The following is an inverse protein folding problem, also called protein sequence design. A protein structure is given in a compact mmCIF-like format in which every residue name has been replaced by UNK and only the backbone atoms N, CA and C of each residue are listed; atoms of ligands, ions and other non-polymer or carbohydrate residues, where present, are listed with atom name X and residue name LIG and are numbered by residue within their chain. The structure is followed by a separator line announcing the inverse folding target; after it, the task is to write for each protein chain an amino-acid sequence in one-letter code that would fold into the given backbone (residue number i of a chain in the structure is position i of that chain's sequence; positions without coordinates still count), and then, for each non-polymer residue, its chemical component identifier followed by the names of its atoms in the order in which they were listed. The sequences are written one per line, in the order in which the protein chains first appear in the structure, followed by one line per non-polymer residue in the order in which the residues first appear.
data_IF_691939768765
#
_entry.id   IF_691939768765
#
_cell.length_a   1.000
_cell.length_b   1.000
_cell.length_c   1.000
_cell.angle_alpha   90.00
_cell.angle_beta   90.00
_cell.angle_gamma   90.00
#
_symmetry.space_group_name_H-M   'P 1'
#
loop_
_entity.id
_entity.type
_entity.pdbx_description
1 polymer ?
#
# COMPACT_ATOMS: atom_id res chain seq x y z
N UNK A 1 -5.30 11.06 -5.61
CA UNK A 1 -4.29 11.34 -4.76
C UNK A 1 -3.39 9.99 -4.66
N UNK A 2 -3.49 8.91 -3.91
CA UNK A 2 -2.27 7.69 -3.50
C UNK A 2 -1.85 7.05 -4.79
N UNK A 3 -2.28 7.13 -5.97
CA UNK A 3 -2.07 6.88 -7.08
C UNK A 3 -1.12 7.29 -8.32
N UNK A 4 -1.24 8.83 -7.33
CA UNK A 4 -0.10 9.90 -8.45
C UNK A 4 1.17 10.25 -7.25
N UNK A 5 0.88 9.91 -5.90
CA UNK A 5 2.40 9.88 -5.38
C UNK A 5 3.20 8.54 -5.47
N UNK A 6 2.06 7.43 -5.99
CA UNK A 6 3.47 6.70 -6.22
C UNK A 6 3.77 6.66 -7.72
N UNK A 7 3.14 7.51 -8.83
CA UNK A 7 3.67 7.94 -9.70
C UNK A 7 4.68 8.45 -9.83
N UNK A 8 4.95 9.48 -8.78
CA UNK A 8 5.99 10.10 -8.54
C UNK A 8 6.61 9.82 -8.14
N UNK A 9 6.94 8.82 -6.97
CA UNK A 9 8.06 8.03 -6.69
C UNK A 9 8.82 6.90 -7.88
N UNK A 10 7.63 6.53 -8.65
CA UNK A 10 8.50 5.49 -9.81
C UNK A 10 9.18 6.59 -10.82
N UNK A 11 8.50 7.32 -11.42
CA UNK A 11 9.41 8.52 -11.91
C UNK A 11 10.44 9.19 -11.43
N UNK A 12 10.57 9.56 -10.14
CA UNK A 12 12.19 9.39 -9.77
C UNK A 12 12.96 7.95 -9.82
N UNK A 13 12.49 6.92 -9.05
CA UNK A 13 13.18 6.15 -9.21
C UNK A 13 13.38 5.69 -10.64
N UNK A 14 13.32 5.92 -11.70
CA UNK A 14 14.00 5.56 -13.05
C UNK A 14 14.67 6.19 -13.32
N UNK A 15 14.77 7.32 -12.50
CA UNK A 15 16.35 8.46 -12.60
C UNK A 15 17.30 7.65 -12.39
N UNK A 16 17.35 6.77 -10.96
CA UNK A 16 18.27 7.27 -9.69
C UNK A 16 18.40 5.92 -9.85
N UNK A 17 17.88 4.54 -10.13
CA UNK A 17 17.52 2.76 -9.80
C UNK A 17 18.40 2.76 -11.23
N UNK A 18 19.82 2.20 -10.71
CA UNK A 18 20.76 1.52 -11.59
C UNK A 18 19.98 -0.12 -11.96
N UNK A 19 19.78 -0.07 -13.32
CA UNK A 19 19.55 -1.53 -13.47
C UNK A 19 20.05 -2.85 -12.99
N UNK A 20 19.46 -3.80 -12.16
CA UNK A 20 19.45 -4.82 -11.42
C UNK A 20 18.75 -4.49 -10.09
N UNK A 21 17.95 -2.84 -9.36
CA UNK A 21 17.87 -2.19 -8.83
C UNK A 21 16.87 -2.88 -8.01
N UNK A 22 16.47 -2.48 -6.64
CA UNK A 22 15.22 -2.69 -6.02
C UNK A 22 14.35 -1.30 -5.43
N UNK A 23 13.37 -1.53 -5.65
CA UNK A 23 12.18 -0.67 -4.98
C UNK A 23 10.86 -1.14 -4.17
N UNK A 24 10.84 -0.35 -3.57
CA UNK A 24 9.98 -1.21 -2.53
C UNK A 24 9.19 0.57 -2.03
N UNK A 25 7.61 0.09 -2.57
CA UNK A 25 6.72 1.27 -2.18
C UNK A 25 5.25 0.86 -0.88
N UNK A 26 5.06 2.24 -0.59
CA UNK A 26 4.00 1.44 0.46
C UNK A 26 2.66 1.77 -0.80
N UNK A 27 1.68 0.89 -0.70
CA UNK A 27 0.35 1.01 -1.35
C UNK A 27 -1.01 0.77 -0.72
N UNK A 28 -2.08 1.24 -1.38
CA UNK A 28 -3.38 0.73 -1.00
C UNK A 28 -3.72 0.06 -1.48
N UNK A 29 -3.90 -1.56 -0.82
CA UNK A 29 -4.47 -2.53 -1.77
C UNK A 29 -6.24 -2.13 -2.14
N UNK A 30 -6.49 -2.10 -3.03
CA UNK A 30 -7.83 -1.61 -3.37
C UNK A 30 -8.19 -2.45 -4.59
N UNK A 31 -9.02 -2.10 -5.41
CA UNK A 31 -9.41 -2.26 -6.77
C UNK A 31 -8.94 -2.33 -8.02
N UNK A 32 -7.80 -1.34 -7.73
CA UNK A 32 -6.86 -0.65 -9.21
C UNK A 32 -5.68 -1.66 -8.61
N UNK A 33 -4.87 -2.64 -7.56
CA UNK A 33 -3.77 -3.18 -7.51
C UNK A 33 -3.09 -3.67 -8.59
N UNK A 34 -4.26 -4.60 -9.24
CA UNK A 34 -3.57 -5.39 -10.78
C UNK A 34 -2.75 -4.66 -11.63
N UNK A 35 -3.82 -3.51 -11.97
CA UNK A 35 -3.56 -2.33 -13.04
C UNK A 35 -2.12 -1.99 -12.35
N UNK A 36 -1.87 -1.78 -11.12
CA UNK A 36 -0.52 -1.00 -10.58
C UNK A 36 0.69 -2.45 -10.96
N UNK A 37 0.14 -3.21 -10.50
CA UNK A 37 1.33 -4.70 -10.54
C UNK A 37 1.56 -5.03 -11.82
N UNK A 38 0.74 -4.85 -12.93
CA UNK A 38 1.22 -4.60 -14.63
C UNK A 38 1.68 -3.54 -14.75
N UNK A 39 1.86 -2.49 -14.86
CA UNK A 39 2.57 -1.28 -14.52
C UNK A 39 4.45 -1.50 -14.14
N UNK A 40 4.41 -2.03 -13.04
CA UNK A 40 5.47 -2.30 -12.11
C UNK A 40 6.14 -3.11 -12.94
N UNK A 41 5.40 -4.22 -13.65
CA UNK A 41 5.89 -5.58 -14.16
C UNK A 41 6.60 -4.78 -15.65
N UNK A 42 6.50 -3.82 -15.88
CA UNK A 42 7.31 -3.68 -17.29
C UNK A 42 8.49 -3.00 -16.74
N UNK A 43 8.85 -2.79 -15.81
CA UNK A 43 9.71 -2.04 -15.43
C UNK A 43 11.01 -2.69 -14.49
N UNK A 44 10.53 -3.99 -13.85
CA UNK A 44 10.81 -5.12 -13.08
C UNK A 44 10.98 -6.34 -13.52
N UNK A 45 12.31 -7.09 -13.24
CA UNK A 45 11.69 -8.66 -13.46
C UNK A 45 10.72 -9.06 -12.26
N UNK A 46 10.36 -9.15 -11.44
CA UNK A 46 9.62 -9.47 -10.53
C UNK A 46 9.24 -8.26 -9.43
N UNK A 47 7.70 -8.68 -8.89
CA UNK A 47 6.65 -7.83 -8.60
C UNK A 47 6.14 -8.23 -7.63
N UNK A 48 6.06 -8.22 -6.16
CA UNK A 48 5.72 -9.33 -4.86
C UNK A 48 4.08 -8.01 -4.47
N UNK A 49 3.28 -8.22 -4.38
CA UNK A 49 2.76 -7.26 -3.23
C UNK A 49 2.54 -7.96 -2.15
N UNK A 50 3.21 -7.40 -0.81
CA UNK A 50 3.11 -7.99 0.47
C UNK A 50 2.96 -7.44 1.68
N UNK A 51 2.11 -8.43 2.21
CA UNK A 51 1.15 -7.05 3.75
C UNK A 51 1.97 -7.94 4.79
N UNK A 52 2.98 -7.66 5.56
CA UNK A 52 3.97 -7.70 6.61
C UNK A 52 3.21 -7.87 7.76
N UNK A 53 3.03 -8.63 8.34
CA UNK A 53 2.86 -9.64 10.07
C UNK A 53 2.65 -8.49 10.81
N UNK A 54 3.74 -7.50 11.02
CA UNK A 54 3.86 -5.92 11.34
C UNK A 54 2.94 -4.90 10.70
N UNK A 55 2.33 -5.21 10.05
CA UNK A 55 1.18 -4.09 9.19
C UNK A 55 -0.26 -4.59 9.99
N UNK A 56 -1.04 -3.43 10.32
CA UNK A 56 -2.39 -4.13 10.82
C UNK A 56 -3.47 -4.74 9.98
N UNK A 57 -3.99 -5.52 10.74
CA UNK A 57 -5.03 -6.69 9.74
C UNK A 57 -6.03 -5.91 9.33
N UNK A 58 -6.31 -4.88 10.12
CA UNK A 58 -7.62 -3.85 9.53
C UNK A 58 -7.37 -3.12 8.79
N UNK A 59 -5.96 -2.91 8.08
CA UNK A 59 -5.74 -1.52 7.13
C UNK A 59 -4.80 -1.95 5.99
N UNK A 60 -5.44 -1.49 4.92
CA UNK A 60 -5.41 -1.77 3.26
C UNK A 60 -4.21 -1.57 3.23
N UNK A 61 -3.47 -1.20 4.12
CA UNK A 61 -1.81 -0.86 3.32
C UNK A 61 -0.86 -2.34 3.10
N UNK A 62 -0.49 -2.19 2.08
CA UNK A 62 0.84 -3.16 1.26
C UNK A 62 1.79 -2.51 0.78
N UNK A 63 2.61 -3.26 0.76
CA UNK A 63 4.33 -3.07 0.12
C UNK A 63 4.20 -3.47 -1.41
N UNK A 64 4.32 -3.04 -2.18
CA UNK A 64 5.01 -3.25 -3.57
C UNK A 64 6.38 -3.45 -3.32
N UNK A 65 6.85 -4.73 -3.38
CA UNK A 65 8.20 -4.99 -3.43
C UNK A 65 8.82 -5.07 -5.05
N UNK A 66 9.35 -4.47 -5.93
CA UNK A 66 9.63 -4.79 -7.07
C UNK A 66 11.27 -4.94 -7.19
N UNK A 67 11.78 -6.12 -7.72
CA UNK A 67 13.21 -6.42 -7.69
C UNK A 67 13.94 -6.24 -9.45
N UNK A 68 15.51 -6.58 -9.62
CA UNK A 68 15.36 -6.72 -10.73
C UNK A 68 15.11 -5.50 -11.87
N UNK A 69 15.50 -4.26 -11.43
CA UNK A 69 14.78 -2.72 -12.50
C UNK A 69 15.65 -2.98 -13.86
N UNK A 70 14.82 -3.04 -14.63
CA UNK A 70 15.41 -3.84 -16.23
C UNK A 70 14.09 -2.95 -17.04
N UNK A 71 14.31 -1.66 -17.19
CA UNK A 71 13.40 -1.05 -18.40
C UNK A 71 13.43 -1.00 -19.51
N UNK A 72 12.43 -1.10 -20.27
CA UNK A 72 12.41 -1.90 -21.72
C UNK A 72 13.39 -0.57 -22.46
N UNK A 73 13.87 -1.68 -23.43
CA UNK A 73 14.82 -0.60 -24.52
C UNK A 73 14.28 0.38 -25.08
N UNK A 74 14.94 1.72 -24.90
CA UNK A 74 14.64 2.95 -25.86
C UNK A 74 13.71 3.65 -24.51
N UNK A 75 13.17 3.07 -23.28
CA UNK A 75 12.92 3.99 -22.10
C UNK A 75 14.25 4.95 -21.78
N UNK A 76 13.32 6.27 -21.71
CA UNK A 76 14.23 7.36 -21.54
C UNK A 76 13.32 7.64 -19.95
N UNK A 77 13.96 8.23 -19.11
CA UNK A 77 13.25 8.56 -17.63
C UNK A 77 12.83 10.13 -17.91
N UNK A 78 11.82 10.35 -18.13
CA UNK A 78 11.12 12.29 -17.65
C UNK A 78 10.64 12.58 -16.81
N UNK A 79 11.29 13.71 -16.69
CA UNK A 79 10.62 13.93 -15.24
C UNK A 79 9.38 15.39 -15.35
N UNK A 80 8.76 14.73 -16.55
CA UNK A 80 7.14 15.57 -16.76
C UNK A 80 5.78 14.90 -15.59
N UNK A 81 5.45 16.29 -14.94
CA UNK A 81 4.47 15.82 -14.22
C UNK A 81 3.06 15.64 -14.80
N UNK A 82 2.88 14.42 -15.07
CA UNK A 82 1.17 14.10 -15.87
C UNK A 82 0.01 14.62 -15.45
N UNK A 83 0.15 15.25 -14.33
CA UNK A 83 -1.13 16.38 -13.81
C UNK A 83 -0.45 17.55 -14.92
N UNK A 84 0.04 18.03 -15.43
CA UNK A 84 0.30 18.94 -16.69
C UNK A 84 0.11 18.66 -17.64
N UNK A 85 -1.84 18.57 -17.40
CA UNK A 85 -2.31 18.39 -18.77
C UNK A 85 -2.08 19.29 -19.78
N UNK A 86 -1.57 19.63 -20.55
CA UNK A 86 -0.96 20.14 -21.67
C UNK A 86 0.61 20.43 -22.39
N UNK A 87 1.09 19.89 -21.33
CA UNK A 87 2.76 19.99 -21.71
C UNK A 87 3.39 18.51 -22.57
N UNK A 88 2.80 17.23 -21.60
CA UNK A 88 2.85 15.95 -21.92
C UNK A 88 2.72 15.45 -23.84
N UNK A 89 1.62 16.23 -23.91
CA UNK A 89 0.56 16.27 -25.35
C UNK A 89 1.90 16.54 -26.18
N UNK A 90 2.35 18.21 -26.23
CA UNK A 90 3.20 18.57 -26.77
C UNK A 90 4.63 18.29 -26.75
N UNK A 91 5.33 17.22 -26.10
CA UNK A 91 6.10 16.61 -25.95
C UNK A 91 5.97 15.35 -26.74
N UNK A 92 4.81 15.17 -26.73
CA UNK A 92 4.95 13.54 -27.44
C UNK A 92 4.59 13.77 -28.77
N UNK A 93 4.04 15.40 -28.77
CA UNK A 93 3.60 15.67 -30.65
C UNK A 93 5.43 16.23 -31.07
N UNK A 94 5.66 16.67 -30.53
CA UNK A 94 7.30 17.48 -30.67
C UNK A 94 8.12 16.16 -31.36
N UNK A 95 8.16 14.72 -30.85
CA UNK A 95 8.99 13.78 -30.93
C UNK A 95 8.76 12.47 -32.06
N UNK A 96 7.49 13.34 -32.47
CA UNK A 96 6.10 11.89 -33.29
C UNK A 96 6.88 12.01 -34.57
N UNK A 97 8.22 11.35 -35.11
CA UNK A 97 9.01 11.00 -36.39
C UNK A 97 7.58 10.01 -36.88
N UNK A 98 6.66 9.56 -36.27
CA UNK A 98 6.11 8.83 -36.83
C UNK A 98 6.14 6.98 -36.46
N UNK A 99 7.02 7.13 -36.03
CA UNK A 99 7.72 5.97 -34.74
C UNK A 99 7.35 5.55 -33.84
N UNK A 100 6.92 4.70 -33.01
CA UNK A 100 6.58 4.13 -31.62
C UNK A 100 7.21 4.70 -30.88
N UNK A 101 7.35 5.75 -29.85
CA UNK A 101 7.81 5.86 -28.68
C UNK A 101 7.27 5.18 -27.52
N UNK A 102 8.74 4.31 -26.87
CA UNK A 102 8.01 3.29 -25.88
C UNK A 102 7.19 4.03 -24.43
N UNK A 103 7.94 5.30 -24.50
CA UNK A 103 7.38 6.43 -23.34
C UNK A 103 6.20 6.51 -23.30
N UNK A 104 5.80 6.69 -24.80
CA UNK A 104 3.91 6.85 -24.78
C UNK A 104 3.18 6.40 -24.66
N UNK A 105 3.50 4.46 -24.69
CA UNK A 105 3.14 2.62 -23.94
C UNK A 105 2.84 2.71 -23.32
N UNK A 106 4.27 2.64 -22.19
CA UNK A 106 4.03 3.00 -21.04
C UNK A 106 3.20 4.07 -19.66
N UNK A 107 3.04 5.37 -20.44
CA UNK A 107 2.46 6.20 -19.64
C UNK A 107 0.73 6.31 -20.38
N UNK A 108 -0.46 5.72 -19.93
CA UNK A 108 -0.24 6.37 -18.32
C UNK A 108 -0.74 5.15 -17.14
N UNK A 109 0.03 5.42 -16.05
CA UNK A 109 -0.11 5.38 -14.74
C UNK A 109 -1.65 6.01 -14.39
N UNK A 110 -2.36 5.71 -14.56
CA UNK A 110 -4.03 6.47 -14.48
C UNK A 110 -3.80 6.24 -12.80
N UNK A 111 -4.41 7.11 -12.52
CA UNK A 111 -4.54 7.40 -11.42
C UNK A 111 -6.03 6.68 -11.66
N UNK A 112 -6.32 5.49 -11.96
CA UNK A 112 -7.65 4.57 -11.42
C UNK A 112 -8.18 4.65 -9.69
N UNK A 113 -9.47 5.58 -9.16
CA UNK A 113 -9.96 5.12 -8.15
C UNK A 113 -10.54 6.11 -7.19
N UNK A 114 -11.19 6.85 -7.34
CA UNK A 114 -12.10 7.27 -5.92
C UNK A 114 -12.16 5.96 -4.98
N UNK A 115 -11.74 6.60 -3.93
CA UNK A 115 -12.08 5.87 -2.91
C UNK A 115 -13.66 5.08 -2.36
N UNK A 116 -14.39 5.86 -2.95
CA UNK A 116 -15.38 5.10 -2.68
C UNK A 116 -15.89 3.37 -3.24
N UNK A 117 -14.59 2.92 -3.52
CA UNK A 117 -14.99 1.42 -4.05
C UNK A 117 -15.26 0.25 -2.96
N UNK A 118 -15.85 -0.51 -2.88
CA UNK A 118 -15.71 -1.49 -2.25
C UNK A 118 -14.11 -2.38 -1.83
N UNK A 119 -13.94 -2.56 -0.28
CA UNK A 119 -12.51 -2.85 0.34
C UNK A 119 -12.64 -4.13 1.40
N UNK A 120 -11.85 -4.73 0.99
CA UNK A 120 -11.54 -5.72 1.59
C UNK A 120 -11.65 -5.54 3.12
N UNK A 121 -11.36 -4.47 4.01
CA UNK A 121 -11.38 -3.84 5.25
C UNK A 121 -12.59 -3.66 5.96
N UNK A 122 -14.08 -3.89 4.90
CA UNK A 122 -15.47 -4.04 5.40
C UNK A 122 -15.93 -2.79 6.47
N UNK A 123 -15.15 -1.88 5.65
CA UNK A 123 -15.27 -0.24 6.41
C UNK A 123 -16.90 0.61 5.66
N UNK A 124 -17.79 -0.49 5.26
CA UNK A 124 -19.02 -0.03 4.57
C UNK A 124 -19.87 -0.24 5.54
N UNK A 125 -21.14 0.83 5.12
CA UNK A 125 -22.37 1.21 6.19
C UNK A 125 -23.15 -0.64 6.21
N UNK A 126 -22.94 -1.20 6.87
CA UNK A 126 -23.75 -2.52 7.14
C UNK A 126 -24.95 -3.19 6.44
N UNK A 127 -25.62 -1.78 6.25
CA UNK A 127 -26.78 -1.61 5.25
C UNK A 127 -26.05 -1.65 3.78
N UNK A 128 -25.47 -2.41 3.26
CA UNK A 128 -25.08 -2.84 1.85
C UNK A 128 -26.12 -2.93 0.72
N UNK A 129 -26.99 -3.78 0.64
CA UNK A 129 -28.33 -3.97 -0.21
C UNK A 129 -29.45 -3.46 0.19
N UNK A 130 -29.87 -2.89 1.31
CA UNK A 130 -31.35 -2.49 1.45
C UNK A 130 -32.39 -3.66 1.85
N UNK A 131 -31.85 -4.95 2.18
CA UNK A 131 -32.49 -5.81 1.97
C UNK A 131 -32.40 -6.32 3.24
N UNK A 132 -32.05 -6.86 4.03
CA UNK A 132 -31.77 -7.00 5.38
C UNK A 132 -30.49 -5.96 6.32
N UNK A 133 -31.47 -5.54 7.37
CA UNK A 133 -30.22 -4.36 8.45
C UNK A 133 -29.51 -5.64 8.98
N UNK A 134 -28.71 -4.81 9.34
CA UNK A 134 -26.99 -6.01 9.92
C UNK A 134 -27.45 -5.85 11.23
N UNK A 135 -27.05 -7.62 11.76
CA UNK A 135 -27.43 -7.95 13.11
C UNK A 135 -26.01 -8.20 13.75
N UNK A 136 -25.85 -7.24 14.96
CA UNK A 136 -24.42 -7.73 15.30
C UNK A 136 -24.78 -8.75 16.28
N UNK A 137 -23.34 -9.59 16.13
CA UNK A 137 -23.13 -11.32 17.07
C UNK A 137 -21.64 -10.68 17.90
N UNK A 138 -21.73 -11.06 19.45
CA UNK A 138 -20.89 -11.19 20.09
C UNK A 138 -19.53 -12.10 19.77
N UNK A 139 -18.10 -11.33 19.77
CA UNK A 139 -17.42 -11.83 19.30
C UNK A 139 -16.89 -13.58 20.02
N UNK A 140 -16.67 -14.47 19.51
CA UNK A 140 -16.18 -16.07 20.22
C UNK A 140 -15.25 -16.03 21.44
N UNK A 141 -14.36 -14.87 21.31
CA UNK A 141 -13.56 -14.93 21.87
C UNK A 141 -12.78 -13.06 22.48
N UNK A 142 -13.21 -13.05 23.67
CA UNK A 142 -13.11 -11.80 24.04
C UNK A 142 -11.61 -11.20 23.88
N UNK A 143 -11.70 -9.96 23.84
CA UNK A 143 -9.84 -9.60 23.45
C UNK A 143 -9.32 -9.63 25.04
N UNK A 144 -8.22 -10.56 25.03
CA UNK A 144 -6.72 -10.68 25.82
C UNK A 144 -6.69 -9.76 26.85
N UNK A 145 -6.51 -9.44 27.84
CA UNK A 145 -6.04 -8.33 28.73
C UNK A 145 -4.88 -7.84 28.70
N UNK A 146 -4.72 -6.55 28.63
CA UNK A 146 -3.40 -5.99 28.00
C UNK A 146 -2.50 -6.08 28.98
N UNK A 147 -1.15 -6.11 28.69
CA UNK A 147 0.01 -6.65 28.84
C UNK A 147 0.21 -5.68 30.40
N UNK A 148 -0.08 -4.78 30.23
CA UNK A 148 -0.13 -3.80 31.56
C UNK A 148 -1.39 -3.66 32.11
N UNK A 149 -2.27 -4.43 32.38
CA UNK A 149 -3.53 -4.40 33.29
C UNK A 149 -2.99 -4.79 34.94
N UNK A 150 -1.54 -5.42 34.83
CA UNK A 150 -1.27 -5.56 36.31
C UNK A 150 -0.90 -4.66 36.64
N UNK A 151 -0.01 -4.12 35.93
CA UNK A 151 0.67 -2.76 36.32
C UNK A 151 -0.20 -1.60 36.88
N UNK A 152 -1.66 -1.32 35.93
CA UNK A 152 -2.53 -0.30 36.03
C UNK A 152 -3.35 -0.48 37.62
N UNK A 153 -3.44 -2.28 37.32
CA UNK A 153 -4.17 -2.25 38.99
C UNK A 153 -3.49 -2.18 39.93
N UNK A 154 -2.29 -2.36 40.11
CA UNK A 154 -0.96 -2.37 41.47
C UNK A 154 -0.90 -0.48 41.20
N UNK A 155 -1.33 0.42 40.43
CA UNK A 155 -1.17 1.82 40.26
C UNK A 155 -1.97 2.47 41.70
N UNK A 156 -3.49 1.66 40.96
CA UNK A 156 -4.67 1.67 41.78
C UNK A 156 -4.96 1.78 42.73
N UNK A 157 -4.04 0.29 43.61
CA UNK A 157 -4.01 -0.02 44.85
C UNK A 157 -2.81 0.56 45.42
N UNK A 158 -2.06 1.52 44.52
CA UNK A 158 -0.79 2.04 45.76
C UNK A 158 0.08 0.92 46.25
N UNK A 159 0.07 -0.61 45.42
CA UNK A 159 1.16 -1.69 45.48
C UNK A 159 1.96 -1.98 44.78
N UNK A 160 2.53 -0.27 43.97
CA UNK A 160 3.84 -0.28 43.17
C UNK A 160 4.93 -0.62 43.74
N UNK A 161 5.08 0.21 44.71
CA UNK A 161 6.36 0.15 45.95
C UNK A 161 6.43 -0.89 46.69
N UNK A 162 5.37 -1.51 46.59
CA UNK A 162 5.36 -3.00 48.07
C UNK A 162 6.51 -4.24 46.86
N UNK A 163 7.52 -4.84 47.89
CA UNK A 163 8.05 -5.58 47.30
C UNK A 163 6.88 -6.86 47.29
N UNK A 164 7.15 -7.57 45.60
CA UNK A 164 6.17 -8.46 45.27
C UNK A 164 7.05 -9.55 45.54
N UNK A 165 6.81 -10.85 46.72
CA UNK A 165 7.27 -12.03 46.51
C UNK A 165 7.31 -12.52 45.44
N UNK A 166 7.98 -12.91 44.27
CA UNK A 166 7.96 -13.47 42.92
C UNK A 166 7.94 -14.58 42.83
N UNK A 167 6.85 -15.67 43.63
CA UNK A 167 5.99 -17.05 43.65
C UNK A 167 5.83 -17.06 42.40
N UNK A 168 6.66 -18.08 41.41
CA UNK A 168 5.92 -18.64 40.10
C UNK A 168 4.80 -19.49 40.43
N UNK A 169 3.61 -19.17 39.75
CA UNK A 169 2.76 -20.08 39.33
C UNK A 169 2.93 -21.48 38.43
N UNK A 170 3.62 -22.17 39.51
CA UNK A 170 3.63 -23.78 38.25
C UNK A 170 1.78 -23.85 37.77
N UNK A 171 2.06 -23.04 36.25
CA UNK A 171 0.62 -23.50 35.56
C UNK A 171 1.04 -25.77 35.49
N UNK A 172 -0.10 -25.92 35.80
CA UNK A 172 -0.92 -27.28 34.98
C UNK A 172 -1.91 -27.00 34.14
#
# INVERSE_FOLDING_TARGET
IQAELLLAAVNITTHILKPGGTFVAKIFRGKDVELLYSQLKIFFDEVIISKPRSSRTSSIEAFAVCRGYNPPDQYEPTMFNTLMEGECQKYFEQFDDGNFHVNRAIIPFMACGDLSGFDSDTTYSLNINNKKDYKYHEPNQKPIDPPYKLAVQLKKTNALDKPMDFKPENNK
#
